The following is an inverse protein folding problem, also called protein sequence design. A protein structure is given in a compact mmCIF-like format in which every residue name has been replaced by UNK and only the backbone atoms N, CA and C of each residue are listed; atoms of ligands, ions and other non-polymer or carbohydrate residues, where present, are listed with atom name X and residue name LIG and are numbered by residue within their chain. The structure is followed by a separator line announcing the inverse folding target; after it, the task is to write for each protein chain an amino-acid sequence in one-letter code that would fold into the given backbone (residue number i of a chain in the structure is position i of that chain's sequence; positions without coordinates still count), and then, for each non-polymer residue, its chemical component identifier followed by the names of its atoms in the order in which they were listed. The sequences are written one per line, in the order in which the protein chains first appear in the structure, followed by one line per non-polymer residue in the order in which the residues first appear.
data_IF_874676846278
#
_entry.id   IF_874676846278
#
_cell.length_a   1.000
_cell.length_b   1.000
_cell.length_c   1.000
_cell.angle_alpha   90.00
_cell.angle_beta   90.00
_cell.angle_gamma   90.00
#
_symmetry.space_group_name_H-M   'P 1'
#
loop_
_entity.id
_entity.type
_entity.pdbx_description
1 polymer ?
#
# COMPACT_ATOMS: atom_id res chain seq x y z
N UNK A 1 -10.09 18.99 29.24
CA UNK A 1 -10.03 16.99 29.79
C UNK A 1 -9.34 16.51 28.90
N UNK A 2 -8.55 15.96 28.44
CA UNK A 2 -7.45 15.63 27.32
C UNK A 2 -7.79 14.30 27.93
N UNK A 3 -8.11 13.47 26.91
CA UNK A 3 -8.16 11.79 27.33
C UNK A 3 -7.72 11.44 26.16
N UNK A 4 -6.20 11.30 26.35
CA UNK A 4 -5.38 10.68 25.34
C UNK A 4 -5.23 9.35 25.13
N UNK A 5 -5.67 8.61 24.23
CA UNK A 5 -5.77 7.26 23.94
C UNK A 5 -4.14 6.81 23.70
N UNK A 6 -3.58 6.29 24.41
CA UNK A 6 -2.39 5.57 24.02
C UNK A 6 -2.62 4.06 23.73
N UNK A 7 -2.74 3.70 22.49
CA UNK A 7 -2.36 2.80 22.15
C UNK A 7 -1.49 1.51 22.61
N UNK A 8 -1.90 1.19 23.96
CA UNK A 8 -0.48 0.20 24.28
C UNK A 8 -0.20 -1.19 23.66
N UNK A 9 0.99 -1.27 23.10
CA UNK A 9 1.24 -2.47 22.90
C UNK A 9 1.93 -3.27 23.82
N UNK A 10 0.92 -4.65 24.49
CA UNK A 10 1.69 -5.45 25.47
C UNK A 10 2.64 -6.31 25.16
N UNK A 11 4.22 -6.17 25.35
CA UNK A 11 5.02 -7.10 25.05
C UNK A 11 4.97 -7.77 26.06
N UNK A 12 4.81 -8.69 25.83
CA UNK A 12 5.44 -10.38 26.72
C UNK A 12 6.17 -11.12 26.13
N UNK A 13 7.50 -10.78 27.45
CA UNK A 13 8.45 -11.98 26.67
C UNK A 13 8.52 -13.26 26.80
N UNK A 14 8.89 -13.94 25.69
CA UNK A 14 9.26 -15.05 25.94
C UNK A 14 10.85 -15.51 25.39
N UNK A 15 11.42 -15.97 26.37
CA UNK A 15 13.04 -16.19 26.37
C UNK A 15 12.92 -17.49 25.88
N UNK A 16 13.76 -18.33 24.90
CA UNK A 16 14.06 -19.67 24.78
C UNK A 16 15.53 -19.73 24.39
N UNK A 17 16.12 -20.43 24.84
CA UNK A 17 17.11 -20.95 25.08
C UNK A 17 17.71 -22.43 24.15
N UNK A 18 18.18 -22.20 23.60
CA UNK A 18 19.35 -23.43 22.85
C UNK A 18 18.80 -24.85 22.15
N UNK A 19 19.57 -25.10 21.52
CA UNK A 19 20.33 -27.00 21.20
C UNK A 19 20.99 -26.57 20.11
N UNK A 20 22.17 -26.97 20.02
CA UNK A 20 22.99 -27.30 18.39
C UNK A 20 22.74 -29.03 18.61
N UNK A 21 22.29 -29.31 17.29
CA UNK A 21 22.58 -30.87 16.89
C UNK A 21 23.27 -30.83 15.64
N UNK A 22 23.88 -31.78 15.21
CA UNK A 22 24.76 -31.41 14.38
C UNK A 22 24.09 -33.14 13.32
N UNK A 23 25.23 -33.22 12.08
CA UNK A 23 24.72 -34.26 11.10
C UNK A 23 23.81 -34.16 9.97
N UNK A 24 23.98 -34.36 8.81
CA UNK A 24 24.94 -34.86 7.73
C UNK A 24 24.18 -35.49 6.78
N UNK A 25 24.96 -35.45 5.71
CA UNK A 25 24.58 -36.38 4.05
C UNK A 25 23.59 -35.85 3.31
N UNK A 26 23.36 -36.11 2.12
CA UNK A 26 24.35 -36.18 1.22
C UNK A 26 24.08 -35.85 -0.58
N UNK A 27 25.12 -35.48 -1.03
CA UNK A 27 25.20 -34.60 -2.26
C UNK A 27 24.83 -35.85 -3.46
N UNK A 28 23.89 -35.05 -4.38
CA UNK A 28 22.99 -35.64 -5.25
C UNK A 28 24.00 -34.64 -6.52
N UNK A 29 24.56 -35.39 -7.59
CA UNK A 29 25.19 -35.63 -8.75
C UNK A 29 24.23 -35.03 -9.84
N UNK A 30 24.39 -34.27 -11.13
CA UNK A 30 23.90 -33.78 -12.17
C UNK A 30 23.39 -34.60 -13.15
N UNK A 31 21.94 -34.53 -13.74
CA UNK A 31 21.59 -36.12 -14.85
C UNK A 31 21.50 -34.83 -16.20
N UNK A 32 22.12 -35.36 -16.55
CA UNK A 32 22.36 -34.47 -18.24
C UNK A 32 20.42 -34.68 -18.62
N UNK A 33 20.76 -33.37 -19.60
CA UNK A 33 19.16 -33.60 -20.71
C UNK A 33 19.85 -34.07 -21.65
N UNK A 34 18.84 -34.89 -23.01
CA UNK A 34 18.45 -34.02 -23.63
C UNK A 34 17.29 -34.04 -24.55
N UNK A 35 17.25 -32.65 -25.24
CA UNK A 35 16.28 -32.63 -26.64
C UNK A 35 15.25 -33.45 -27.17
N UNK A 36 13.84 -32.78 -26.84
CA UNK A 36 12.88 -32.96 -27.52
C UNK A 36 12.35 -31.66 -28.67
N UNK A 37 12.64 -31.39 -29.45
CA UNK A 37 12.17 -30.24 -30.43
C UNK A 37 10.81 -30.08 -30.49
N UNK A 38 10.13 -29.36 -30.74
CA UNK A 38 8.25 -29.12 -30.60
C UNK A 38 7.61 -29.27 -32.11
N UNK A 39 6.84 -29.77 -31.99
CA UNK A 39 6.14 -30.15 -33.72
C UNK A 39 4.86 -28.72 -33.19
N UNK A 40 5.35 -27.71 -34.18
CA UNK A 40 4.31 -26.82 -34.72
C UNK A 40 3.31 -27.25 -35.00
N UNK A 41 1.55 -27.67 -34.21
CA UNK A 41 0.74 -27.85 -34.52
C UNK A 41 -0.35 -26.81 -34.40
N UNK A 42 -0.67 -26.10 -35.63
CA UNK A 42 -1.70 -24.80 -35.78
C UNK A 42 -3.31 -25.65 -35.93
N UNK A 43 -3.63 -25.43 -34.65
CA UNK A 43 -4.85 -25.09 -34.14
C UNK A 43 -5.84 -24.11 -34.19
N UNK A 44 -6.54 -23.71 -35.14
CA UNK A 44 -7.66 -22.56 -35.42
C UNK A 44 -8.65 -22.83 -34.15
N UNK A 45 -8.24 -22.04 -32.98
CA UNK A 45 -9.18 -21.61 -31.99
C UNK A 45 -9.85 -20.26 -32.58
N UNK A 46 -11.12 -20.69 -32.96
CA UNK A 46 -12.01 -19.69 -32.39
C UNK A 46 -12.04 -18.64 -31.51
N UNK A 47 -12.34 -17.43 -31.15
CA UNK A 47 -12.18 -16.75 -30.32
C UNK A 47 -13.81 -16.95 -29.35
N UNK A 48 -13.53 -17.85 -28.30
CA UNK A 48 -14.13 -17.62 -27.35
C UNK A 48 -14.24 -15.81 -26.70
N UNK A 49 -15.81 -16.04 -26.21
CA UNK A 49 -16.11 -14.44 -26.18
C UNK A 49 -15.62 -14.74 -24.69
N UNK A 50 -14.59 -13.55 -23.86
CA UNK A 50 -14.13 -13.75 -22.97
C UNK A 50 -15.36 -13.50 -21.88
N UNK A 51 -15.34 -13.79 -20.83
CA UNK A 51 -16.77 -13.53 -19.64
C UNK A 51 -16.87 -12.08 -19.15
N UNK A 52 -17.88 -11.45 -20.14
CA UNK A 52 -18.18 -10.00 -19.46
C UNK A 52 -17.97 -9.63 -18.32
N UNK A 53 -17.43 -9.13 -17.83
CA UNK A 53 -16.95 -8.34 -15.95
C UNK A 53 -18.50 -7.80 -15.71
N UNK A 54 -19.40 -8.94 -15.15
CA UNK A 54 -20.09 -7.86 -14.59
C UNK A 54 -20.01 -6.81 -13.72
N UNK A 55 -20.04 -5.72 -13.96
CA UNK A 55 -20.20 -4.80 -13.31
C UNK A 55 -20.11 -5.16 -12.00
N UNK A 56 -19.45 -4.43 -10.83
CA UNK A 56 -19.31 -4.99 -9.23
C UNK A 56 -20.51 -3.65 -9.18
N UNK A 57 -21.63 -3.67 -8.19
CA UNK A 57 -22.89 -3.50 -7.97
C UNK A 57 -22.42 -2.10 -7.10
N UNK A 58 -22.61 -1.16 -7.62
CA UNK A 58 -22.37 0.64 -7.49
C UNK A 58 -22.62 0.63 -6.30
N UNK A 59 -21.58 -0.16 -5.01
CA UNK A 59 -21.95 0.26 -3.82
C UNK A 59 -22.44 1.47 -3.19
N UNK A 60 -23.87 2.32 -3.22
CA UNK A 60 -23.78 3.35 -2.08
C UNK A 60 -22.79 3.95 -2.24
N UNK A 61 -22.05 5.63 -1.98
CA UNK A 61 -21.16 6.12 -1.76
C UNK A 61 -21.21 7.31 -0.71
N UNK A 62 -20.88 7.31 0.24
CA UNK A 62 -21.34 8.58 1.33
C UNK A 62 -19.46 9.16 0.66
N UNK A 63 -19.83 10.55 0.73
CA UNK A 63 -18.67 11.76 0.28
C UNK A 63 -17.92 12.19 1.63
N UNK A 64 -16.56 12.56 1.80
CA UNK A 64 -16.33 13.01 2.87
C UNK A 64 -15.50 13.94 2.54
N UNK A 65 -15.01 15.32 3.32
CA UNK A 65 -14.15 16.26 2.38
C UNK A 65 -13.58 16.68 3.70
N UNK A 66 -11.88 16.85 3.49
CA UNK A 66 -11.44 17.12 4.49
C UNK A 66 -11.41 18.88 4.73
N UNK A 67 -11.14 19.02 6.11
CA UNK A 67 -11.06 20.66 6.68
C UNK A 67 -10.04 20.84 6.45
N UNK A 68 -9.14 20.42 6.66
CA UNK A 68 -7.25 21.17 6.10
C UNK A 68 -7.26 21.62 4.84
N UNK A 69 -7.97 21.38 3.81
CA UNK A 69 -7.70 21.13 2.31
C UNK A 69 -8.83 20.79 1.74
N UNK A 70 -8.92 21.63 0.43
CA UNK A 70 -9.66 21.02 -0.78
C UNK A 70 -9.32 20.24 -1.38
N UNK A 71 -9.96 18.86 -0.48
CA UNK A 71 -9.87 17.46 -1.02
C UNK A 71 -11.28 16.45 -0.32
N UNK A 72 -11.42 16.22 -1.48
CA UNK A 72 -12.81 15.29 -0.87
C UNK A 72 -12.24 13.50 -1.18
N UNK A 73 -13.29 12.80 -0.98
CA UNK A 73 -13.12 11.42 -1.45
C UNK A 73 -14.70 11.27 -1.28
N UNK A 74 -14.75 9.71 -1.76
CA UNK A 74 -15.69 8.56 -1.57
C UNK A 74 -16.03 7.50 -0.56
N UNK A 75 -17.10 6.85 0.19
CA UNK A 75 -16.36 5.46 0.49
C UNK A 75 -17.52 5.19 1.05
N UNK A 76 -17.51 3.67 1.05
CA UNK A 76 -19.11 2.59 1.24
C UNK A 76 -19.86 3.24 1.95
N UNK A 77 -21.14 2.99 1.72
CA UNK A 77 -22.33 3.46 2.77
C UNK A 77 -21.97 3.25 4.20
N UNK A 78 -21.71 1.93 4.06
CA UNK A 78 -21.95 0.94 5.30
C UNK A 78 -20.34 1.03 6.37
N UNK A 79 -19.72 1.93 5.93
CA UNK A 79 -18.15 1.92 6.61
C UNK A 79 -18.69 3.35 7.34
N UNK A 80 -17.63 2.99 8.28
CA UNK A 80 -17.37 4.35 9.21
C UNK A 80 -16.10 5.19 9.32
N UNK A 81 -16.09 6.72 9.56
CA UNK A 81 -15.01 7.14 9.36
C UNK A 81 -15.05 7.89 10.77
N UNK A 82 -13.53 8.04 11.49
CA UNK A 82 -13.24 8.50 12.30
C UNK A 82 -12.07 9.69 12.18
N UNK A 83 -12.72 11.40 12.34
CA UNK A 83 -11.46 11.97 11.92
C UNK A 83 -10.15 12.76 13.08
N UNK A 84 -9.50 12.94 12.90
CA UNK A 84 -8.45 13.65 13.61
C UNK A 84 -7.72 14.68 13.32
N UNK A 85 -7.78 15.87 14.05
CA UNK A 85 -7.14 17.13 13.03
C UNK A 85 -5.94 17.43 14.49
N UNK A 86 -4.39 17.61 14.36
CA UNK A 86 -3.06 17.69 15.15
C UNK A 86 -2.24 19.17 14.36
N UNK A 87 -1.58 19.55 15.23
CA UNK A 87 -0.69 20.61 14.84
C UNK A 87 0.12 20.00 13.76
N UNK A 88 0.81 20.39 12.87
CA UNK A 88 2.06 19.61 12.24
C UNK A 88 2.98 20.65 11.87
N UNK A 89 4.19 21.11 12.66
CA UNK A 89 4.81 22.17 12.30
C UNK A 89 3.75 23.33 12.13
N UNK A 90 4.05 24.01 10.60
CA UNK A 90 2.91 25.49 11.04
C UNK A 90 2.02 25.04 9.93
N UNK A 91 1.95 23.84 9.67
CA UNK A 91 0.35 23.17 8.92
C UNK A 91 -0.55 22.50 10.00
N UNK A 92 -1.93 22.35 9.36
CA UNK A 92 -2.73 21.46 10.28
C UNK A 92 -2.82 20.01 9.41
N UNK A 93 -2.68 18.97 10.47
CA UNK A 93 -2.52 17.57 9.87
C UNK A 93 -4.16 17.46 10.27
N UNK A 94 -4.59 16.25 9.42
CA UNK A 94 -5.89 15.79 9.98
C UNK A 94 -5.98 14.42 8.54
N UNK A 95 -6.19 13.43 9.94
CA UNK A 95 -6.37 12.09 9.44
C UNK A 95 -7.81 11.30 9.53
N UNK A 96 -8.02 11.41 8.54
CA UNK A 96 -9.75 10.21 8.02
C UNK A 96 -9.08 8.78 8.49
N UNK A 97 -9.42 8.02 8.98
CA UNK A 97 -9.52 6.56 9.36
C UNK A 97 -10.97 5.69 9.26
N UNK A 98 -10.76 4.80 8.30
CA UNK A 98 -12.11 4.11 8.07
C UNK A 98 -12.06 2.45 8.42
N UNK A 99 -13.31 1.99 8.81
CA UNK A 99 -13.73 0.74 9.60
C UNK A 99 -14.85 0.73 8.39
N UNK A 100 -15.04 -0.77 7.95
CA UNK A 100 -16.15 -1.45 7.13
C UNK A 100 -16.80 -1.58 8.27
N UNK A 101 -18.39 -2.16 7.82
CA UNK A 101 -19.40 -2.72 7.88
C UNK A 101 -19.42 -3.21 9.46
N UNK A 102 -18.30 -4.59 9.56
CA UNK A 102 -17.55 -5.16 10.76
C UNK A 102 -17.21 -4.48 11.99
N UNK A 103 -17.07 -3.13 11.73
CA UNK A 103 -16.20 -2.34 12.73
C UNK A 103 -14.70 -2.86 12.33
N UNK A 104 -13.86 -2.97 11.42
CA UNK A 104 -12.64 -3.68 11.11
C UNK A 104 -12.09 -2.48 10.76
N UNK A 105 -10.44 -2.05 11.11
CA UNK A 105 -10.02 -0.71 10.09
C UNK A 105 -9.64 -1.87 8.95
N UNK A 106 -9.96 -0.71 8.05
CA UNK A 106 -9.51 -1.06 6.54
C UNK A 106 -8.51 -0.02 5.96
N UNK A 107 -8.36 1.14 6.30
CA UNK A 107 -7.40 2.14 5.66
C UNK A 107 -7.23 3.38 6.62
N UNK A 108 -6.60 4.39 6.55
CA UNK A 108 -6.37 5.75 6.72
C UNK A 108 -6.15 6.45 5.54
N UNK A 109 -6.85 7.87 5.52
CA UNK A 109 -6.00 8.68 4.53
C UNK A 109 -5.84 10.23 5.74
N UNK A 110 -4.14 10.96 5.58
CA UNK A 110 -3.08 11.46 6.15
C UNK A 110 -3.07 12.87 5.19
N UNK A 111 -3.53 13.90 5.66
CA UNK A 111 -3.31 15.19 4.98
C UNK A 111 -2.28 16.14 5.98
N UNK A 112 -0.93 16.31 5.17
CA UNK A 112 0.03 17.15 6.12
C UNK A 112 0.59 16.32 6.97
N UNK A 113 0.93 15.20 6.65
CA UNK A 113 1.36 14.14 7.69
C UNK A 113 1.79 12.73 7.16
N UNK A 114 2.52 12.22 7.55
CA UNK A 114 2.79 10.97 6.94
C UNK A 114 3.27 10.23 8.09
N UNK A 115 2.25 8.55 8.50
CA UNK A 115 3.17 7.84 9.77
C UNK A 115 4.20 7.46 9.10
N UNK A 116 5.08 7.41 8.04
CA UNK A 116 6.28 6.34 7.41
C UNK A 116 7.42 6.80 8.09
N UNK A 117 8.08 6.63 8.93
CA UNK A 117 9.21 6.34 9.17
C UNK A 117 9.80 5.01 9.01
N UNK A 118 10.08 4.39 8.03
CA UNK A 118 10.64 3.47 8.01
C UNK A 118 12.14 3.48 6.96
N UNK A 119 13.47 2.89 7.20
CA UNK A 119 14.64 3.18 5.95
C UNK A 119 15.38 1.89 6.06
N UNK A 120 14.88 0.78 6.05
CA UNK A 120 15.51 -0.56 6.13
C UNK A 120 15.43 -0.69 4.58
N UNK A 121 16.38 -1.67 4.09
CA UNK A 121 16.62 -2.22 2.35
C UNK A 121 15.52 -3.22 2.31
N UNK A 122 14.67 -3.27 1.05
CA UNK A 122 13.97 -4.04 0.67
C UNK A 122 13.50 -4.98 -0.76
N UNK A 123 13.43 -5.87 -1.13
CA UNK A 123 13.26 -5.75 -2.65
C UNK A 123 11.45 -5.58 -2.44
N UNK A 124 11.31 -4.76 -3.62
CA UNK A 124 10.26 -4.44 -4.10
C UNK A 124 9.64 -4.89 -4.94
N UNK A 125 8.19 -5.21 -5.04
CA UNK A 125 7.59 -5.51 -6.42
C UNK A 125 6.24 -4.90 -6.46
N UNK A 126 6.15 -4.05 -7.36
CA UNK A 126 4.64 -3.51 -7.85
C UNK A 126 3.82 -4.36 -8.34
N UNK A 127 2.45 -3.92 -7.66
CA UNK A 127 1.14 -5.03 -8.24
C UNK A 127 0.51 -4.24 -8.94
N UNK A 128 0.08 -3.21 -9.01
CA UNK A 128 -0.58 -2.12 -9.39
C UNK A 128 -0.30 -0.35 -9.44
N UNK A 129 -0.35 0.18 -10.72
CA UNK A 129 -0.25 1.80 -10.82
C UNK A 129 -1.04 2.59 -11.76
N UNK A 130 -1.51 3.66 -11.44
CA UNK A 130 -2.16 4.55 -12.38
C UNK A 130 -2.59 5.47 -12.17
N UNK A 131 -3.34 6.50 -12.72
CA UNK A 131 -3.52 8.10 -12.73
C UNK A 131 -4.54 8.36 -11.14
N UNK A 132 -4.29 9.28 -10.53
CA UNK A 132 -5.77 9.48 -9.77
C UNK A 132 -6.42 10.50 -10.89
N UNK A 133 -7.61 10.16 -10.89
CA UNK A 133 -8.86 10.95 -11.74
C UNK A 133 -8.92 12.38 -11.23
N UNK A 134 -9.18 11.84 -10.37
CA UNK A 134 -9.81 13.29 -9.39
C UNK A 134 -8.39 14.12 -8.73
N UNK A 135 -7.30 14.06 -9.01
CA UNK A 135 -6.62 15.18 -8.86
C UNK A 135 -5.85 15.47 -10.20
N UNK A 136 -6.04 15.10 -11.05
CA UNK A 136 -5.32 15.04 -12.70
C UNK A 136 -5.84 16.61 -12.94
N UNK A 137 -7.05 17.02 -12.28
CA UNK A 137 -7.50 18.62 -12.76
C UNK A 137 -6.96 19.63 -11.71
N UNK A 138 -6.19 19.44 -10.42
CA UNK A 138 -5.67 20.21 -10.11
C UNK A 138 -4.13 20.85 -10.21
N UNK A 139 -3.85 21.76 -9.49
CA UNK A 139 -2.37 22.24 -9.91
C UNK A 139 -0.83 21.23 -9.47
N UNK A 140 -1.40 19.92 -9.24
CA UNK A 140 -0.44 18.79 -9.69
C UNK A 140 0.13 18.75 -10.26
N UNK A 141 1.65 19.25 -10.36
CA UNK A 141 2.50 19.27 -10.99
C UNK A 141 4.06 18.83 -10.84
N UNK A 142 4.64 17.26 -11.28
CA UNK A 142 3.64 16.35 -12.08
C UNK A 142 2.63 16.26 -11.45
N UNK A 143 1.33 15.74 -12.28
CA UNK A 143 0.29 14.90 -11.59
C UNK A 143 0.56 13.59 -10.82
N UNK A 144 -0.41 13.56 -9.96
CA UNK A 144 -0.56 12.27 -8.74
C UNK A 144 -1.03 11.09 -9.31
N UNK A 145 -0.01 10.15 -9.18
CA UNK A 145 -0.14 8.64 -9.12
C UNK A 145 -0.51 7.96 -7.88
N UNK A 146 -1.08 6.79 -8.07
CA UNK A 146 -1.35 5.91 -7.00
C UNK A 146 -0.78 4.41 -7.56
N UNK A 147 0.06 3.69 -6.70
CA UNK A 147 0.81 2.61 -6.57
C UNK A 147 -0.09 1.69 -5.56
N UNK A 148 0.29 0.37 -5.82
CA UNK A 148 -0.25 -0.91 -4.43
C UNK A 148 1.00 -1.67 -5.21
N UNK A 149 1.78 -1.86 -3.86
CA UNK A 149 3.13 -2.87 -3.98
C UNK A 149 3.74 -3.53 -2.55
N UNK A 150 4.32 -4.56 -2.99
CA UNK A 150 4.91 -5.38 -1.92
C UNK A 150 6.29 -4.99 -1.27
N UNK A 151 6.78 -5.19 0.08
CA UNK A 151 8.20 -4.91 -0.10
C UNK A 151 8.16 -5.78 1.31
N UNK A 152 9.26 -6.47 0.74
CA UNK A 152 9.62 -8.08 1.42
C UNK A 152 11.63 -7.46 2.12
N UNK A 153 11.50 -7.45 3.65
CA UNK A 153 12.71 -6.71 3.93
C UNK A 153 13.84 -8.07 3.44
N UNK A 154 14.70 -7.05 3.20
CA UNK A 154 15.98 -8.00 2.78
C UNK A 154 16.87 -8.92 3.91
N UNK A 155 16.80 -8.38 5.18
CA UNK A 155 16.92 -8.64 6.63
C UNK A 155 16.46 -10.12 6.73
N UNK A 156 17.19 -11.25 7.34
CA UNK A 156 16.53 -12.24 8.40
C UNK A 156 16.07 -11.71 9.41
N UNK A 157 14.51 -12.35 9.25
CA UNK A 157 13.86 -11.87 10.94
C UNK A 157 13.21 -10.29 11.08
N UNK A 158 13.24 -9.67 9.68
CA UNK A 158 12.04 -8.66 9.27
C UNK A 158 10.83 -8.88 9.57
N UNK A 159 10.10 -7.74 9.73
CA UNK A 159 8.50 -8.19 9.58
C UNK A 159 8.03 -8.42 8.31
N UNK A 160 7.48 -9.67 8.44
CA UNK A 160 7.07 -10.67 6.93
C UNK A 160 6.68 -9.21 5.86
N UNK A 161 6.53 -9.55 4.70
CA UNK A 161 6.23 -9.03 3.73
C UNK A 161 5.37 -7.90 3.95
N UNK A 162 5.28 -6.60 3.70
CA UNK A 162 4.49 -5.47 3.91
C UNK A 162 3.83 -5.27 2.34
N UNK A 163 2.67 -5.38 2.73
CA UNK A 163 1.79 -4.41 1.50
C UNK A 163 1.40 -2.60 1.54
N UNK A 164 1.44 -2.28 0.85
CA UNK A 164 1.39 -0.63 1.09
C UNK A 164 0.59 0.24 -0.43
N UNK A 165 -0.06 0.54 -0.06
CA UNK A 165 -0.57 1.38 -1.11
C UNK A 165 -0.24 3.09 -0.76
N UNK A 166 -0.30 3.54 -2.10
CA UNK A 166 0.45 5.52 -1.82
C UNK A 166 -0.18 6.27 -2.68
N UNK A 167 -0.14 7.24 -2.67
CA UNK A 167 -0.72 8.49 -3.58
C UNK A 167 0.84 9.25 -3.13
N UNK A 168 1.31 9.09 -4.89
CA UNK A 168 2.93 9.75 -5.19
C UNK A 168 3.05 9.84 -6.76
N UNK A 169 3.76 11.25 -6.70
CA UNK A 169 4.02 11.96 -7.64
C UNK A 169 4.96 10.85 -8.99
N UNK A 170 5.62 10.17 -8.71
CA UNK A 170 6.26 9.13 -9.06
C UNK A 170 6.04 7.43 -8.61
N UNK A 171 5.94 7.01 -9.76
CA UNK A 171 5.71 5.36 -9.26
C UNK A 171 6.60 4.74 -8.81
N UNK A 172 7.18 3.68 -7.55
CA UNK A 172 8.13 3.35 -7.36
C UNK A 172 8.64 1.99 -8.62
N UNK A 173 9.70 1.95 -8.57
CA UNK A 173 10.23 0.86 -9.84
C UNK A 173 10.13 -0.48 -8.80
N UNK A 174 9.46 -1.47 -9.69
CA UNK A 174 10.36 -3.07 -8.98
C UNK A 174 11.64 -2.77 -8.80
N UNK A 175 12.14 -4.14 -7.78
CA UNK A 175 13.76 -4.26 -7.32
C UNK A 175 14.19 -3.78 -6.14
N UNK A 176 15.29 -3.21 -5.78
CA UNK A 176 15.86 -2.68 -4.37
C UNK A 176 15.14 -1.62 -4.10
N UNK A 177 15.21 -1.40 -2.90
CA UNK A 177 14.45 -0.04 -2.64
C UNK A 177 14.81 0.00 -0.92
N UNK A 178 14.04 1.13 -0.23
CA UNK A 178 13.67 1.21 1.15
C UNK A 178 12.25 1.15 1.77
N UNK A 179 11.88 0.64 2.80
CA UNK A 179 10.41 0.17 2.95
C UNK A 179 9.91 1.59 3.28
N UNK A 180 8.66 1.45 2.28
CA UNK A 180 7.84 3.13 2.07
C UNK A 180 8.64 4.13 2.11
N UNK A 181 9.69 4.25 1.66
CA UNK A 181 10.62 4.97 0.99
C UNK A 181 10.10 5.82 -0.04
N UNK A 182 10.08 7.10 -0.63
CA UNK A 182 10.05 8.02 -1.39
C UNK A 182 11.03 7.49 -2.30
N UNK A 183 10.22 7.55 -3.70
CA UNK A 183 10.83 7.10 -5.34
C UNK A 183 11.79 7.91 -5.47
N UNK A 184 13.18 7.94 -4.82
CA UNK A 184 14.44 8.48 -5.11
C UNK A 184 15.52 7.34 -5.34
N UNK A 185 16.36 7.79 -6.60
CA UNK A 185 17.48 6.89 -6.97
C UNK A 185 18.82 7.16 -5.68
N UNK A 186 18.74 6.63 -4.73
CA UNK A 186 19.34 6.41 -3.21
C UNK A 186 18.90 6.30 -1.78
N UNK A 187 19.42 5.76 -1.17
CA UNK A 187 19.43 5.99 0.22
C UNK A 187 19.11 7.34 0.69
N UNK A 188 18.54 7.91 0.95
CA UNK A 188 17.99 9.46 1.19
C UNK A 188 16.94 9.15 2.66
N UNK A 189 17.33 9.89 3.81
CA UNK A 189 16.43 10.33 4.66
C UNK A 189 15.08 10.65 4.18
N UNK A 190 13.94 10.55 5.26
CA UNK A 190 12.75 11.24 4.96
C UNK A 190 12.49 12.40 5.11
N UNK A 191 12.18 12.92 4.30
CA UNK A 191 12.25 14.55 4.06
C UNK A 191 10.96 14.92 5.31
N UNK A 192 11.70 15.28 6.47
CA UNK A 192 11.06 15.97 7.57
C UNK A 192 11.36 17.55 7.69
N UNK A 193 10.83 18.72 7.70
CA UNK A 193 9.77 19.32 6.98
C UNK A 193 10.12 19.50 5.32
N UNK A 194 9.48 19.52 4.64
CA UNK A 194 9.44 20.03 3.51
C UNK A 194 10.06 21.05 3.09
N UNK A 195 11.35 21.75 2.64
CA UNK A 195 12.08 22.64 2.33
C UNK A 195 10.78 23.43 1.93
N UNK A 196 11.26 24.96 2.01
CA UNK A 196 10.31 25.99 2.04
C UNK A 196 10.10 26.47 0.58
N UNK A 197 10.76 25.78 -0.53
CA UNK A 197 10.94 26.07 -1.56
C UNK A 197 10.07 24.54 -2.95
N UNK A 198 9.98 23.89 -2.14
CA UNK A 198 9.07 22.61 -2.92
C UNK A 198 7.54 22.95 -2.90
N UNK A 199 7.01 23.23 -3.75
CA UNK A 199 5.92 23.54 -4.21
C UNK A 199 4.65 22.56 -4.43
N UNK A 200 4.85 21.82 -3.44
CA UNK A 200 3.68 20.38 -3.24
C UNK A 200 2.58 21.37 -2.17
N UNK A 201 1.92 21.39 -2.31
CA UNK A 201 1.20 22.46 -1.37
C UNK A 201 0.99 21.41 -0.19
N UNK A 202 0.98 20.28 0.02
CA UNK A 202 0.63 19.13 1.26
C UNK A 202 1.05 17.77 0.71
N UNK A 203 1.26 17.04 1.51
CA UNK A 203 1.48 15.52 1.84
C UNK A 203 -0.05 15.13 1.65
N UNK A 204 -0.58 14.03 1.19
CA UNK A 204 -1.48 13.12 0.78
C UNK A 204 -0.99 11.27 1.30
N UNK A 205 -1.20 10.80 2.57
CA UNK A 205 -1.04 9.82 3.06
C UNK A 205 -1.97 8.64 2.69
N UNK A 206 -2.05 7.87 1.91
CA UNK A 206 -2.79 6.68 1.88
C UNK A 206 -2.38 5.43 2.86
N UNK A 207 -3.21 5.38 3.95
CA UNK A 207 -2.50 3.83 4.61
C UNK A 207 -3.35 3.17 4.69
N UNK A 208 -2.92 1.68 4.64
CA UNK A 208 -3.55 0.28 5.10
C UNK A 208 -3.88 0.05 6.17
N UNK A 209 -4.74 -0.74 7.16
CA UNK A 209 -4.73 -0.97 8.47
C UNK A 209 -3.94 -1.74 8.34
N UNK A 210 -3.26 -2.02 10.02
CA UNK A 210 -2.11 -3.05 9.42
C UNK A 210 -2.14 -4.47 9.78
N UNK A 211 -3.25 -4.74 10.02
CA UNK A 211 -4.00 -6.24 9.63
C UNK A 211 -3.76 -6.54 8.31
N UNK A 212 -3.66 -5.27 7.21
CA UNK A 212 -3.70 -5.76 5.76
C UNK A 212 -2.54 -5.52 5.81
N UNK A 213 -1.96 -4.27 5.98
CA UNK A 213 -0.36 -4.42 5.77
C UNK A 213 0.16 -5.42 5.61
N UNK A 214 0.18 -6.22 6.79
CA UNK A 214 1.00 -7.62 6.86
C UNK A 214 0.48 -8.41 5.64
N UNK A 215 0.77 -8.64 4.84
CA UNK A 215 0.38 -9.16 3.59
C UNK A 215 0.98 -10.58 3.86
N UNK A 216 2.14 -10.82 4.11
CA UNK A 216 3.05 -11.90 4.36
C UNK A 216 3.80 -12.15 3.00
N UNK A 217 2.83 -11.87 1.62
CA UNK A 217 3.78 -12.33 0.29
C UNK A 217 3.24 -11.64 -1.00
N UNK A 218 4.18 -11.49 -1.79
CA UNK A 218 3.02 -10.86 -3.02
C UNK A 218 1.76 -12.03 -3.65
N UNK A 219 1.68 -12.84 -3.49
CA UNK A 219 0.54 -13.51 -3.83
C UNK A 219 -0.64 -13.22 -2.73
N UNK A 220 -0.21 -13.19 -1.62
CA UNK A 220 -1.09 -13.06 -0.19
C UNK A 220 -1.99 -10.87 -0.90
N UNK A 221 -0.91 -10.20 -1.04
CA UNK A 221 -1.26 -8.92 -1.65
C UNK A 221 -2.02 -8.98 -2.75
N UNK A 222 -1.34 -9.20 -3.99
CA UNK A 222 -2.58 -9.87 -4.78
C UNK A 222 -3.85 -10.28 -4.84
N UNK A 223 -4.11 -11.64 -4.04
CA UNK A 223 -5.33 -11.80 -3.50
C UNK A 223 -6.06 -10.96 -2.60
N UNK A 224 -5.27 -10.02 -1.72
CA UNK A 224 -6.43 -8.87 -0.77
C UNK A 224 -6.67 -8.10 -2.03
N UNK A 225 -6.01 -7.45 -2.90
CA UNK A 225 -6.20 -6.43 -3.45
C UNK A 225 -7.30 -6.58 -4.70
N UNK A 226 -7.13 -8.01 -5.10
CA UNK A 226 -8.77 -8.90 -5.59
C UNK A 226 -9.79 -9.09 -5.37
N UNK A 227 -9.62 -8.67 -3.90
CA UNK A 227 -10.92 -9.54 -2.80
C UNK A 227 -11.84 -7.98 -3.03
N UNK A 228 -12.72 -8.32 -2.67
CA UNK A 228 -13.96 -7.25 -2.41
C UNK A 228 -13.80 -6.12 -1.50
N UNK A 229 -12.88 -6.18 -0.05
CA UNK A 229 -12.53 -5.23 0.38
C UNK A 229 -11.56 -4.77 -0.10
N UNK A 230 -10.58 -5.07 -1.04
CA UNK A 230 -9.75 -4.02 -1.64
C UNK A 230 -9.98 -3.82 -2.44
N UNK A 231 -10.90 -3.99 -3.12
CA UNK A 231 -11.56 -3.13 -4.45
C UNK A 231 -12.36 -1.90 -3.57
N UNK A 232 -12.93 -2.10 -2.60
CA UNK A 232 -13.31 -1.00 -1.92
C UNK A 232 -12.76 0.09 -1.45
N UNK A 233 -11.11 -0.44 -0.68
CA UNK A 233 -10.31 0.44 -0.80
C UNK A 233 -9.86 1.12 -2.33
N UNK A 234 -9.12 0.52 -3.07
CA UNK A 234 -9.29 1.27 -4.18
C UNK A 234 -9.90 1.73 -4.83
N UNK A 235 -11.38 1.21 -4.77
CA UNK A 235 -12.59 2.58 -5.03
C UNK A 235 -12.49 4.33 -4.23
N UNK A 236 -11.86 3.81 -3.21
CA UNK A 236 -12.06 5.49 -2.09
C UNK A 236 -10.26 5.79 -2.79
N UNK A 237 -9.34 5.47 -2.78
CA UNK A 237 -8.30 5.76 -3.19
C UNK A 237 -8.40 6.70 -4.65
N UNK A 238 -9.26 6.17 -5.52
CA UNK A 238 -9.72 6.41 -6.86
C UNK A 238 -10.48 7.46 -6.89
N UNK A 239 -11.48 8.02 -6.05
CA UNK A 239 -12.72 8.91 -5.57
C UNK A 239 -11.75 9.85 -5.35
N UNK A 240 -10.35 10.21 -4.25
CA UNK A 240 -10.32 11.59 -4.01
C UNK A 240 -9.56 12.69 -4.90
N UNK A 241 -10.54 13.63 -4.55
CA UNK A 241 -10.64 14.99 -5.62
C UNK A 241 -10.14 16.28 -5.16
N UNK A 242 -9.54 16.80 -5.67
CA UNK A 242 -9.50 17.98 -5.53
C UNK A 242 -11.02 19.17 -5.52
N UNK A 243 -11.23 19.97 -4.60
CA UNK A 243 -12.69 20.36 -4.34
C UNK A 243 -12.36 21.77 -4.47
#
# INVERSE_FOLDING_TARGET
MNTSLRLAAAGAGLMLTAVLAACGMPQAAPGTAPSGSPVIGTVSETPTPAPSVTAAPTAESKAFTFTTEKLSLRYPKEWTVKTDTFPFGTVTAETAAFTDAAGKAVLAVSINSSTYDYAWPVQRTVIESGALPGLASGDWNPPMKYAFYVEEPQSPGGPGAVCTASVLQKVPNDGLGQLRGLPVEGPTPVPSPMPEDQSMPYFIGFELAAEVEKCGSVAGAKAWWASAQGQQAKAVLLSLTAS
#
